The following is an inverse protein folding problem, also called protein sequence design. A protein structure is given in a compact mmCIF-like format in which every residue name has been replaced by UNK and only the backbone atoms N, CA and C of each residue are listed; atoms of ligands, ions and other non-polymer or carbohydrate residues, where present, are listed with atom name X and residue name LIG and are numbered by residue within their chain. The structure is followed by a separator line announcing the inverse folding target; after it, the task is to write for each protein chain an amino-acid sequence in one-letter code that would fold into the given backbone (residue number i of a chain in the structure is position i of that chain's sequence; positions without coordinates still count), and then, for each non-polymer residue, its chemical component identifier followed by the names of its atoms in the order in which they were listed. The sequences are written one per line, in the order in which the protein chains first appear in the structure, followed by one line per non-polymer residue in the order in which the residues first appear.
data_IF_074835297376
#
_entry.id   IF_074835297376
#
_cell.length_a   1.000
_cell.length_b   1.000
_cell.length_c   1.000
_cell.angle_alpha   90.00
_cell.angle_beta   90.00
_cell.angle_gamma   90.00
#
_symmetry.space_group_name_H-M   'P 1'
#
loop_
_entity.id
_entity.type
_entity.pdbx_description
1 polymer ?
#
# COMPACT_ATOMS: atom_id res chain seq x y z
N UNK A 1 11.32 -25.01 10.64
CA UNK A 1 11.16 -24.05 9.56
C UNK A 1 9.97 -23.34 10.37
N UNK A 2 9.52 -22.08 10.65
CA UNK A 2 8.64 -21.52 11.32
C UNK A 2 7.87 -21.02 11.02
N UNK A 3 6.49 -21.97 11.07
CA UNK A 3 4.98 -21.86 10.65
C UNK A 3 4.51 -20.33 10.46
N UNK A 4 4.96 -19.23 11.60
CA UNK A 4 4.60 -18.09 11.37
C UNK A 4 5.46 -17.12 10.42
N UNK A 5 6.27 -17.56 9.50
CA UNK A 5 7.02 -16.60 8.40
C UNK A 5 5.63 -16.82 7.34
N UNK A 6 4.92 -17.73 6.96
CA UNK A 6 4.44 -17.98 5.61
C UNK A 6 2.98 -17.03 5.65
N UNK A 7 2.37 -16.75 6.33
CA UNK A 7 1.26 -16.05 6.73
C UNK A 7 1.26 -14.75 6.31
N UNK A 8 2.18 -14.07 6.96
CA UNK A 8 2.53 -12.38 6.49
C UNK A 8 2.66 -12.14 4.75
N UNK A 9 3.35 -13.21 4.37
CA UNK A 9 3.39 -12.90 2.86
C UNK A 9 2.37 -13.53 2.57
N UNK A 10 1.46 -14.31 2.47
CA UNK A 10 0.38 -14.88 1.76
C UNK A 10 -0.57 -13.67 1.71
N UNK A 11 -1.20 -12.66 2.77
CA UNK A 11 -1.87 -11.71 2.86
C UNK A 11 -1.36 -10.81 2.17
N UNK A 12 -0.22 -10.03 1.78
CA UNK A 12 0.11 -9.18 0.48
C UNK A 12 -0.21 -9.53 -1.00
N UNK A 13 0.34 -10.67 -0.95
CA UNK A 13 0.20 -11.22 -2.17
C UNK A 13 -1.20 -11.52 -3.18
N UNK A 14 -2.31 -11.69 -2.09
CA UNK A 14 -3.75 -11.39 -2.27
C UNK A 14 -4.56 -10.39 -2.83
N UNK A 15 -4.14 -9.53 -1.93
CA UNK A 15 -4.31 -7.90 -2.27
C UNK A 15 -3.98 -7.54 -3.61
N UNK A 16 -2.37 -8.15 -4.03
CA UNK A 16 -1.91 -7.73 -5.01
C UNK A 16 -2.74 -8.47 -6.20
N UNK A 17 -2.95 -9.22 -6.14
CA UNK A 17 -3.68 -10.28 -6.93
C UNK A 17 -5.30 -9.74 -7.86
N UNK A 18 -5.83 -8.54 -7.45
CA UNK A 18 -7.01 -8.42 -7.96
C UNK A 18 -6.19 -6.89 -9.00
N UNK A 19 -4.87 -6.65 -9.11
CA UNK A 19 -4.72 -5.68 -10.19
C UNK A 19 -4.88 -5.94 -11.52
N UNK A 20 -4.63 -7.47 -12.11
CA UNK A 20 -4.68 -8.13 -13.25
C UNK A 20 -5.75 -7.62 -14.32
N UNK A 21 -6.04 -6.81 -14.53
CA UNK A 21 -7.07 -6.07 -15.57
C UNK A 21 -7.04 -4.57 -14.92
N UNK A 22 -6.16 -4.00 -15.80
CA UNK A 22 -5.84 -2.58 -15.60
C UNK A 22 -5.28 -1.86 -16.68
N UNK A 23 -6.39 -1.23 -17.51
CA UNK A 23 -5.76 -0.34 -19.02
C UNK A 23 -4.25 0.08 -18.67
N UNK A 24 -3.82 0.43 -19.97
CA UNK A 24 -2.45 1.14 -19.79
C UNK A 24 -2.18 2.46 -19.14
N UNK A 25 -3.27 3.19 -18.74
CA UNK A 25 -3.03 4.49 -18.04
C UNK A 25 -2.81 4.67 -16.66
N UNK A 26 -1.94 3.84 -15.47
CA UNK A 26 -2.10 4.49 -14.42
C UNK A 26 -0.78 4.96 -13.80
N UNK A 27 -0.75 6.03 -13.58
CA UNK A 27 0.10 7.06 -12.70
C UNK A 27 -0.30 7.27 -11.14
N UNK A 28 -0.33 5.77 -10.50
CA UNK A 28 -0.35 5.60 -9.12
C UNK A 28 0.12 6.11 -8.24
N UNK A 29 0.13 6.79 -7.23
CA UNK A 29 0.72 6.46 -5.66
C UNK A 29 0.76 4.57 -5.52
N UNK A 30 1.59 4.00 -6.51
CA UNK A 30 1.60 2.58 -6.07
C UNK A 30 2.33 2.40 -4.30
N UNK A 31 1.50 1.22 -4.09
CA UNK A 31 1.83 0.60 -3.23
C UNK A 31 3.27 0.06 -3.39
N UNK A 32 4.14 -0.90 -2.91
CA UNK A 32 5.48 -1.73 -2.90
C UNK A 32 5.75 -1.61 -5.24
N UNK A 33 4.64 -1.10 -5.71
CA UNK A 33 4.79 -1.07 -7.62
C UNK A 33 3.99 -0.82 -8.23
N UNK A 34 4.56 -0.65 -9.35
CA UNK A 34 3.49 -0.14 -10.39
C UNK A 34 4.03 -0.39 -11.95
N UNK A 35 3.34 -0.31 -12.74
CA UNK A 35 3.58 -0.32 -13.98
C UNK A 35 3.17 1.37 -14.56
N UNK A 36 4.05 1.82 -15.46
CA UNK A 36 3.45 3.42 -15.45
C UNK A 36 3.54 3.27 -17.37
N UNK A 37 2.33 4.21 -17.28
CA UNK A 37 2.08 4.03 -18.98
C UNK A 37 3.38 4.41 -20.03
N UNK A 38 2.59 4.19 -21.05
CA UNK A 38 4.35 4.07 -21.91
C UNK A 38 4.27 5.43 -22.57
N UNK A 39 5.84 5.41 -22.99
CA UNK A 39 6.43 6.41 -23.59
C UNK A 39 6.89 6.25 -24.85
N UNK A 40 7.19 6.96 -25.98
CA UNK A 40 7.31 6.38 -27.30
C UNK A 40 8.89 6.55 -27.71
N UNK A 41 9.68 5.75 -27.69
CA UNK A 41 11.08 6.25 -27.98
C UNK A 41 11.28 5.54 -29.75
N UNK A 42 11.11 6.50 -30.37
CA UNK A 42 11.06 6.52 -32.12
C UNK A 42 9.58 5.29 -32.30
N UNK A 43 9.66 4.58 -32.82
CA UNK A 43 8.80 3.58 -33.63
C UNK A 43 8.13 2.88 -32.35
N UNK A 44 9.17 2.59 -31.48
CA UNK A 44 8.68 1.78 -29.77
C UNK A 44 8.17 2.58 -29.21
N UNK A 45 6.57 1.85 -28.51
CA UNK A 45 5.89 2.22 -27.65
C UNK A 45 6.39 1.35 -25.80
N UNK A 46 6.98 2.06 -25.46
CA UNK A 46 7.65 0.95 -23.97
C UNK A 46 7.21 1.53 -22.79
N UNK A 47 6.96 0.70 -21.66
CA UNK A 47 6.57 1.18 -20.03
C UNK A 47 7.19 0.88 -19.38
N UNK A 48 7.13 1.57 -18.16
CA UNK A 48 8.28 0.71 -17.38
C UNK A 48 7.69 0.66 -16.09
N UNK A 49 7.90 -1.03 -15.55
CA UNK A 49 7.92 -1.38 -14.25
C UNK A 49 8.64 -1.02 -12.75
N UNK A 50 8.45 -0.88 -12.09
CA UNK A 50 9.07 -0.27 -11.04
C UNK A 50 8.75 -1.11 -9.83
N UNK A 51 9.10 -1.64 -8.74
CA UNK A 51 8.78 -2.23 -7.56
C UNK A 51 10.04 -1.94 -6.39
N UNK A 52 9.93 -1.31 -5.10
CA UNK A 52 10.34 -1.04 -4.01
C UNK A 52 10.38 -2.48 -3.55
N UNK A 53 11.26 -3.12 -2.44
CA UNK A 53 10.94 -4.23 -1.07
C UNK A 53 11.87 -3.26 -0.16
N UNK A 54 11.10 -3.82 0.79
CA UNK A 54 9.99 -5.19 1.35
C UNK A 54 9.18 -3.59 1.22
N UNK A 55 7.87 -4.48 1.57
CA UNK A 55 6.56 -3.32 1.64
C UNK A 55 6.43 -2.64 2.72
N UNK A 56 6.96 -3.79 3.68
CA UNK A 56 7.01 -2.99 5.17
C UNK A 56 8.32 -3.36 5.68
N UNK A 57 8.83 -2.07 5.80
CA UNK A 57 10.07 -2.19 6.60
C UNK A 57 9.95 -1.76 8.13
N UNK A 58 10.81 -3.45 8.48
CA UNK A 58 11.00 -3.46 10.22
C UNK A 58 12.05 -3.99 9.96
N UNK A 59 12.36 -4.26 11.82
CA UNK A 59 14.02 -5.29 11.81
C UNK A 59 14.66 -6.63 11.68
N UNK A 60 13.00 -7.06 10.92
CA UNK A 60 13.55 -8.73 9.81
C UNK A 60 13.53 -8.16 8.86
N UNK A 61 13.12 -7.22 8.07
CA UNK A 61 13.07 -6.97 6.43
C UNK A 61 14.28 -5.93 6.19
N UNK A 62 14.66 -5.33 7.14
CA UNK A 62 15.86 -4.51 6.53
C UNK A 62 16.85 -4.69 5.37
N UNK A 63 16.98 -5.81 6.31
CA UNK A 63 18.30 -6.53 5.10
C UNK A 63 17.51 -7.17 3.50
N UNK A 64 16.99 -7.24 3.24
CA UNK A 64 16.52 -7.82 1.78
C UNK A 64 15.69 -6.31 0.86
N UNK A 65 16.19 -5.24 1.31
CA UNK A 65 16.16 -4.02 0.62
C UNK A 65 16.07 -3.93 -1.35
N UNK A 66 15.22 -3.69 -1.49
CA UNK A 66 16.09 -3.69 -3.26
C UNK A 66 15.09 -2.59 -4.34
N UNK A 67 15.49 -2.22 -5.26
CA UNK A 67 14.57 -1.83 -6.11
C UNK A 67 14.81 -2.37 -7.56
N UNK A 68 13.28 -2.77 -8.53
CA UNK A 68 13.81 -3.24 -9.44
C UNK A 68 12.82 -2.52 -10.60
N UNK A 69 13.86 -2.34 -11.59
CA UNK A 69 13.20 -1.48 -12.69
C UNK A 69 12.72 -2.44 -14.13
N UNK A 70 12.33 -2.24 -14.93
CA UNK A 70 12.24 -2.97 -16.40
C UNK A 70 11.52 -2.23 -16.97
N UNK A 71 12.44 -1.82 -18.04
CA UNK A 71 11.27 -0.91 -19.16
C UNK A 71 11.28 -2.46 -20.54
N UNK A 72 9.59 -2.41 -20.81
CA UNK A 72 9.46 -3.34 -21.67
C UNK A 72 8.45 -2.76 -22.69
N UNK A 73 8.38 -3.52 -23.73
CA UNK A 73 7.33 -3.20 -25.24
C UNK A 73 6.19 -3.05 -24.76
N UNK A 74 5.38 -2.04 -24.31
CA UNK A 74 4.13 -2.27 -24.39
C UNK A 74 2.92 -3.34 -25.39
N UNK A 75 3.65 -3.68 -26.62
CA UNK A 75 3.02 -4.62 -27.41
C UNK A 75 3.01 -6.11 -27.32
N UNK A 76 4.27 -6.41 -26.63
CA UNK A 76 4.62 -7.72 -26.84
C UNK A 76 5.66 -8.30 -24.94
N UNK A 77 5.48 -7.32 -24.43
CA UNK A 77 5.72 -7.27 -22.71
C UNK A 77 7.04 -7.73 -22.66
N UNK A 78 8.20 -7.80 -23.32
CA UNK A 78 9.27 -8.14 -23.90
C UNK A 78 10.08 -6.74 -22.95
N UNK A 79 11.35 -7.56 -22.20
CA UNK A 79 12.11 -6.62 -21.78
C UNK A 79 12.93 -5.55 -22.69
N UNK A 80 13.02 -4.28 -23.37
CA UNK A 80 14.11 -3.77 -23.75
C UNK A 80 15.41 -3.84 -23.44
N UNK A 81 16.20 -4.20 -24.12
CA UNK A 81 17.26 -5.00 -23.77
C UNK A 81 18.53 -3.18 -23.70
N UNK A 82 19.44 -3.64 -23.09
CA UNK A 82 20.76 -2.59 -23.03
C UNK A 82 20.00 -1.08 -22.57
N UNK A 83 18.94 -1.24 -21.68
CA UNK A 83 18.65 0.05 -21.33
C UNK A 83 19.26 0.72 -20.09
N UNK A 84 19.62 2.11 -20.33
CA UNK A 84 19.98 3.17 -19.65
C UNK A 84 19.53 3.56 -18.98
N UNK A 85 19.43 3.65 -17.28
CA UNK A 85 18.24 4.51 -16.24
C UNK A 85 19.29 5.31 -15.35
N UNK A 86 18.80 6.14 -15.51
CA UNK A 86 19.26 7.58 -14.89
C UNK A 86 18.45 8.00 -13.60
N UNK A 87 18.26 7.45 -12.61
CA UNK A 87 18.04 6.89 -11.24
C UNK A 87 17.93 8.42 -10.25
N UNK A 88 16.64 9.11 -9.91
CA UNK A 88 16.43 9.68 -8.72
C UNK A 88 15.49 9.27 -7.86
N UNK A 89 16.11 9.28 -6.61
CA UNK A 89 14.80 8.68 -5.52
C UNK A 89 14.58 10.22 -4.70
N UNK A 90 13.55 10.59 -3.94
CA UNK A 90 13.41 11.77 -3.21
C UNK A 90 12.66 10.90 -1.74
N UNK A 91 12.63 11.32 -1.08
CA UNK A 91 11.43 11.43 0.34
C UNK A 91 11.54 12.66 1.04
N UNK A 92 10.72 13.35 1.21
CA UNK A 92 9.96 14.50 1.89
C UNK A 92 10.92 15.87 1.02
N UNK A 93 10.90 15.94 0.45
CA UNK A 93 11.79 16.80 -0.73
C UNK A 93 13.27 16.54 -0.20
N UNK A 94 13.97 15.53 0.17
CA UNK A 94 15.48 15.31 -0.14
C UNK A 94 15.54 14.01 -1.19
N UNK A 95 16.29 14.36 -1.90
CA UNK A 95 17.60 13.57 -2.43
C UNK A 95 18.16 12.70 -1.79
N UNK A 96 17.92 11.61 -2.10
CA UNK A 96 18.80 9.93 -1.65
C UNK A 96 19.80 9.01 -2.40
N UNK A 97 19.38 9.34 -3.32
CA UNK A 97 20.31 8.50 -4.79
C UNK A 97 20.09 9.28 -5.68
N UNK A 98 21.07 9.89 -6.81
CA UNK A 98 21.04 10.12 -8.13
C UNK A 98 22.20 9.81 -9.11
N UNK A 99 22.00 8.75 -9.91
CA UNK A 99 22.91 8.03 -10.24
C UNK A 99 22.67 7.24 -11.60
N UNK A 100 23.45 7.20 -12.74
CA UNK A 100 23.44 6.31 -13.60
C UNK A 100 23.74 4.88 -13.73
N UNK A 101 22.71 3.88 -14.04
CA UNK A 101 22.94 2.48 -14.42
C UNK A 101 22.42 2.35 -15.39
N UNK A 102 22.86 1.05 -16.27
CA UNK A 102 22.94 0.06 -16.98
C UNK A 102 22.19 -1.30 -17.10
N UNK A 103 21.63 -1.92 -18.01
CA UNK A 103 21.01 -2.82 -17.92
C UNK A 103 20.85 -3.91 -19.20
N UNK A 104 22.19 -4.69 -19.42
CA UNK A 104 22.07 -5.38 -21.02
C UNK A 104 20.92 -6.19 -20.80
N UNK A 105 20.22 -7.14 -19.90
CA UNK A 105 19.22 -7.58 -20.37
C UNK A 105 17.29 -6.58 -20.23
N UNK A 106 17.75 -5.14 -19.80
CA UNK A 106 16.64 -4.47 -19.95
C UNK A 106 16.18 -4.74 -18.29
N UNK A 107 16.44 -5.44 -17.66
CA UNK A 107 15.97 -5.47 -16.16
C UNK A 107 17.31 -5.21 -14.77
N UNK A 108 16.91 -4.22 -14.72
CA UNK A 108 17.82 -3.61 -13.41
C UNK A 108 17.41 -4.37 -11.88
N UNK A 109 18.26 -4.65 -11.04
CA UNK A 109 18.25 -4.81 -9.66
C UNK A 109 18.53 -3.96 -8.70
N UNK A 110 18.57 -3.22 -8.36
CA UNK A 110 19.09 -2.19 -7.42
C UNK A 110 19.31 -3.09 -5.80
N UNK A 111 20.16 -3.87 -5.61
CA UNK A 111 20.35 -4.23 -3.91
C UNK A 111 20.51 -3.15 -3.09
N UNK A 112 19.94 -2.33 -2.22
CA UNK A 112 19.94 -1.08 -1.76
C UNK A 112 20.21 -1.61 -0.24
N UNK A 113 21.57 -0.71 0.32
CA UNK A 113 21.80 -0.84 1.59
C UNK A 113 21.88 0.47 2.06
N UNK A 114 20.54 0.53 2.88
CA UNK A 114 20.36 1.47 3.79
C UNK A 114 21.41 1.97 4.16
N UNK A 115 22.48 2.91 4.24
CA UNK A 115 23.43 3.42 4.92
C UNK A 115 23.40 5.05 4.76
N UNK A 116 23.46 5.65 6.59
CA UNK A 116 23.35 6.95 6.72
C UNK A 116 24.50 7.97 6.08
N UNK A 117 24.31 8.25 4.84
CA UNK A 117 25.41 8.61 3.99
C UNK A 117 24.82 10.09 3.27
N UNK A 118 25.54 11.22 3.11
CA UNK A 118 24.97 12.32 2.02
C UNK A 118 24.90 11.53 0.55
N UNK A 119 23.68 12.20 -0.19
CA UNK A 119 23.83 11.73 -1.40
C UNK A 119 24.77 11.96 -2.23
N UNK A 120 25.76 12.99 -1.81
CA UNK A 120 27.15 12.68 -2.94
C UNK A 120 28.07 11.41 -2.54
N UNK A 121 27.73 10.85 -1.17
CA UNK A 121 28.93 9.89 -0.95
C UNK A 121 28.05 8.36 -0.99
N UNK A 122 27.16 8.35 -1.90
CA UNK A 122 27.02 7.43 -2.03
C UNK A 122 27.74 6.15 -2.89
N UNK A 123 27.44 5.20 -2.30
CA UNK A 123 28.51 4.01 -3.17
C UNK A 123 27.94 3.25 -3.50
N UNK A 124 28.64 2.92 -5.10
CA UNK A 124 27.98 1.93 -6.18
C UNK A 124 29.22 0.87 -6.03
N UNK A 125 28.23 -0.67 -6.01
CA UNK A 125 29.20 -1.78 -6.26
C UNK A 125 28.63 -2.27 -7.06
N UNK A 126 29.30 -2.10 -8.23
CA UNK A 126 29.57 -2.35 -10.24
C UNK A 126 30.17 -2.02 -10.74
N UNK A 127 30.34 -2.25 -11.97
CA UNK A 127 31.44 -1.96 -12.97
C UNK A 127 30.97 -1.12 -13.67
N UNK A 128 31.56 0.06 -13.95
CA UNK A 128 31.32 0.92 -14.91
C UNK A 128 31.61 0.79 -16.35
N UNK A 129 30.46 1.00 -17.07
CA UNK A 129 30.21 0.57 -18.35
C UNK A 129 30.94 1.47 -19.24
N UNK A 130 32.44 0.87 -19.79
CA UNK A 130 32.80 1.99 -20.60
C UNK A 130 32.88 2.80 -22.04
N UNK A 131 31.06 2.51 -22.69
CA UNK A 131 30.64 3.24 -23.60
C UNK A 131 29.76 4.55 -23.00
N UNK A 132 29.33 4.19 -22.12
CA UNK A 132 28.51 5.31 -21.10
C UNK A 132 29.45 5.66 -19.65
N UNK A 133 29.56 7.12 -19.83
CA UNK A 133 30.52 7.33 -18.69
C UNK A 133 29.71 8.01 -17.73
N UNK A 134 30.26 7.27 -16.55
CA UNK A 134 29.08 7.31 -15.16
C UNK A 134 27.95 6.37 -14.84
N UNK A 135 28.05 5.52 -16.29
CA UNK A 135 26.68 4.16 -15.60
C UNK A 135 27.36 3.10 -14.72
N UNK A 136 26.72 2.47 -14.30
CA UNK A 136 27.47 1.31 -13.37
C UNK A 136 26.31 0.02 -14.22
N UNK A 137 26.67 -1.01 -13.78
CA UNK A 137 26.43 -2.46 -14.31
C UNK A 137 26.67 -3.28 -13.30
N UNK A 138 26.01 -4.37 -13.24
CA UNK A 138 26.77 -5.42 -12.30
C UNK A 138 26.31 -6.82 -12.83
N UNK A 139 26.99 -7.99 -12.08
CA UNK A 139 26.45 -9.03 -12.58
C UNK A 139 25.07 -9.98 -12.69
N UNK A 140 24.24 -9.82 -13.98
CA UNK A 140 23.25 -10.11 -14.10
C UNK A 140 22.82 -8.83 -13.81
N UNK A 141 22.92 -7.60 -14.28
CA UNK A 141 22.30 -6.54 -13.96
C UNK A 141 21.93 -6.08 -12.69
N UNK A 142 22.68 -6.28 -11.79
CA UNK A 142 22.21 -6.55 -10.29
C UNK A 142 23.19 -5.61 -10.07
N UNK A 143 22.88 -4.57 -8.87
CA UNK A 143 24.20 -3.31 -8.49
C UNK A 143 24.04 -3.25 -7.14
N UNK A 144 24.79 -3.41 -6.36
CA UNK A 144 24.68 -3.29 -4.84
C UNK A 144 25.38 -1.54 -4.59
N UNK A 145 23.69 -1.31 -3.93
CA UNK A 145 24.24 0.39 -3.68
C UNK A 145 23.71 1.17 -2.36
N UNK A 146 24.94 1.31 -1.52
CA UNK A 146 24.91 2.31 -0.39
C UNK A 146 24.47 3.15 -0.27
N UNK A 147 23.23 3.28 0.38
CA UNK A 147 22.44 4.72 -0.07
C UNK A 147 21.66 5.40 1.14
N UNK A 148 21.05 6.31 1.19
CA UNK A 148 20.71 6.72 2.62
C UNK A 148 18.69 6.53 1.75
N UNK A 149 18.52 5.50 1.19
CA UNK A 149 17.49 5.27 0.35
C UNK A 149 16.95 3.72 1.52
N UNK A 150 15.53 3.94 1.77
CA UNK A 150 14.71 2.75 2.78
C UNK A 150 15.65 2.82 4.30
N UNK A 151 16.35 3.93 4.78
CA UNK A 151 16.26 3.89 6.09
C UNK A 151 14.97 3.68 6.52
N UNK A 152 13.94 4.61 6.07
CA UNK A 152 12.88 5.02 6.98
C UNK A 152 11.61 4.19 5.99
N UNK A 153 10.61 3.91 6.78
CA UNK A 153 9.05 4.37 6.24
C UNK A 153 8.60 5.32 5.72
N UNK A 154 7.59 4.86 4.61
CA UNK A 154 7.30 6.35 4.15
C UNK A 154 7.04 6.48 2.16
N UNK A 155 6.51 7.48 1.73
CA UNK A 155 6.07 7.44 0.47
C UNK A 155 7.70 7.93 0.26
N UNK A 156 8.32 6.91 -0.90
CA UNK A 156 9.34 7.59 -2.10
C UNK A 156 8.66 8.36 -3.26
N UNK A 157 9.33 8.76 -3.75
CA UNK A 157 9.59 9.63 -5.53
C UNK A 157 10.54 9.39 -6.00
N UNK A 158 10.13 8.55 -7.02
CA UNK A 158 11.55 7.65 -8.06
C UNK A 158 10.81 8.30 -9.58
N UNK A 159 12.26 9.60 -10.31
CA UNK A 159 12.44 9.65 -11.28
C UNK A 159 13.28 8.96 -12.01
N UNK A 160 12.79 8.32 -13.02
CA UNK A 160 13.72 7.86 -13.82
C UNK A 160 13.79 8.34 -15.03
N UNK A 161 14.57 8.94 -15.64
CA UNK A 161 14.98 8.71 -17.33
C UNK A 161 15.89 7.73 -18.06
N UNK A 162 15.27 7.57 -19.02
CA UNK A 162 15.61 6.56 -20.17
C UNK A 162 17.09 7.11 -20.75
N UNK A 163 18.11 7.00 -20.89
CA UNK A 163 19.04 7.75 -21.89
C UNK A 163 19.58 6.54 -22.82
N UNK A 164 18.96 5.25 -23.15
CA UNK A 164 19.53 4.73 -24.22
C UNK A 164 18.95 3.02 -23.96
N UNK A 165 18.54 2.53 -25.15
CA UNK A 165 18.01 1.38 -25.33
C UNK A 165 18.70 0.37 -26.31
N UNK A 166 18.52 -0.56 -26.46
CA UNK A 166 18.95 -1.52 -28.03
C UNK A 166 20.33 -1.88 -27.92
N UNK A 167 21.16 -1.20 -27.84
CA UNK A 167 22.47 -1.14 -27.84
C UNK A 167 23.04 -0.19 -26.63
N UNK A 168 24.56 -0.67 -26.36
CA UNK A 168 25.00 -0.17 -25.14
C UNK A 168 25.30 1.79 -25.75
N UNK A 169 25.99 1.70 -26.95
CA UNK A 169 26.55 2.76 -27.83
C UNK A 169 25.45 3.98 -27.90
N UNK A 170 24.06 3.25 -28.16
CA UNK A 170 22.98 3.95 -28.10
C UNK A 170 22.41 5.28 -26.96
N UNK A 171 23.20 6.48 -26.79
CA UNK A 171 22.37 7.09 -26.07
C UNK A 171 22.13 8.07 -26.87
N UNK A 172 20.70 8.51 -26.18
CA UNK A 172 19.91 9.54 -26.50
C UNK A 172 20.59 10.84 -26.45
N UNK A 173 19.71 11.59 -27.43
CA UNK A 173 19.84 13.75 -27.05
C UNK A 173 18.77 13.76 -26.00
N UNK A 174 18.65 14.79 -25.45
CA UNK A 174 18.90 15.12 -24.12
C UNK A 174 17.25 15.93 -24.86
N UNK A 175 16.60 16.02 -25.67
CA UNK A 175 15.43 16.24 -25.96
C UNK A 175 14.71 15.16 -26.60
N UNK A 176 15.48 13.55 -26.39
CA UNK A 176 14.74 12.47 -26.52
C UNK A 176 14.72 11.76 -25.15
N UNK A 177 15.04 11.96 -24.42
CA UNK A 177 15.22 11.31 -23.08
C UNK A 177 13.62 11.35 -22.47
N UNK A 178 13.29 9.89 -21.99
CA UNK A 178 11.82 10.56 -21.33
C UNK A 178 11.92 10.03 -19.90
N UNK A 179 11.09 10.89 -19.25
CA UNK A 179 11.31 10.68 -18.17
C UNK A 179 9.59 10.20 -17.41
N UNK A 180 10.20 8.86 -16.67
CA UNK A 180 8.88 8.61 -15.93
C UNK A 180 8.62 8.79 -14.65
N UNK A 181 7.97 9.08 -13.66
CA UNK A 181 7.98 9.71 -12.40
C UNK A 181 6.61 8.50 -11.85
N UNK A 182 7.04 7.79 -10.39
CA UNK A 182 6.37 6.73 -9.73
C UNK A 182 6.37 7.41 -8.42
N UNK A 183 5.78 7.17 -7.50
CA UNK A 183 5.59 7.28 -6.18
C UNK A 183 5.26 5.93 -5.51
N UNK A 184 5.91 5.56 -4.55
CA UNK A 184 6.02 3.93 -4.04
C UNK A 184 5.92 3.81 -2.30
N UNK A 185 5.06 3.22 -1.66
CA UNK A 185 5.07 3.73 -0.29
C UNK A 185 5.59 2.10 0.47
N UNK A 186 6.43 2.60 1.25
CA UNK A 186 7.19 1.26 2.46
C UNK A 186 6.17 1.64 3.33
N UNK A 187 5.69 0.81 4.31
CA UNK A 187 4.47 0.25 5.37
C UNK A 187 5.23 0.66 6.44
N UNK A 188 4.77 1.11 7.62
CA UNK A 188 5.37 1.17 8.83
C UNK A 188 4.77 0.52 9.69
N UNK A 189 5.23 -0.47 11.05
CA UNK A 189 4.59 -1.04 12.14
C UNK A 189 4.90 -0.20 12.72
N UNK A 190 3.81 0.26 13.88
CA UNK A 190 4.16 0.63 15.14
C UNK A 190 3.55 0.12 16.26
N UNK A 191 4.36 -0.89 16.91
CA UNK A 191 4.03 -1.34 18.03
C UNK A 191 3.71 -0.32 19.33
N UNK A 192 2.58 -0.68 19.97
CA UNK A 192 2.33 -0.09 21.17
C UNK A 192 1.68 -0.59 21.87
N UNK A 193 1.55 -0.39 23.40
CA UNK A 193 1.04 -0.43 24.89
C UNK A 193 -0.17 0.28 24.64
N UNK A 194 -1.35 0.13 25.54
CA UNK A 194 -2.42 0.10 25.72
C UNK A 194 -2.54 0.16 27.10
N UNK A 195 -3.04 0.78 28.01
CA UNK A 195 -3.41 0.09 29.24
C UNK A 195 -4.70 0.83 29.33
N UNK A 196 -5.69 0.19 30.17
CA UNK A 196 -6.71 0.02 30.42
C UNK A 196 -7.63 -0.90 31.77
N UNK A 197 -8.16 0.15 32.73
CA UNK A 197 -8.48 -0.39 34.45
C UNK A 197 -7.15 -1.10 34.64
N UNK A 198 -5.95 -0.72 34.61
CA UNK A 198 -4.60 -1.44 35.18
C UNK A 198 -4.26 -2.53 34.52
N UNK A 199 -4.76 -2.68 33.31
CA UNK A 199 -4.14 -3.74 32.72
C UNK A 199 -3.54 -3.52 31.50
N UNK A 200 -2.47 -3.60 30.63
CA UNK A 200 -1.98 -3.47 29.52
C UNK A 200 -2.17 -4.79 28.56
N UNK A 201 -2.10 -4.25 27.22
CA UNK A 201 -2.93 -4.90 25.91
C UNK A 201 -1.69 -4.39 24.98
N UNK A 202 -0.84 -5.70 24.40
CA UNK A 202 0.25 -4.91 23.12
C UNK A 202 -1.05 -5.09 21.99
N UNK A 203 -1.03 -3.81 21.30
CA UNK A 203 -1.37 -3.32 20.20
C UNK A 203 -0.80 -2.94 18.93
N UNK A 204 -1.07 -2.75 17.85
CA UNK A 204 -0.07 -2.24 16.56
C UNK A 204 -0.92 -1.56 15.68
N UNK A 205 -0.07 -0.57 15.19
CA UNK A 205 -1.25 -0.04 13.96
C UNK A 205 -0.07 -0.20 12.72
N UNK A 206 -0.77 -0.75 11.54
CA UNK A 206 0.14 -0.89 10.66
C UNK A 206 -0.15 0.37 9.39
N UNK A 207 0.71 1.39 8.34
CA UNK A 207 0.11 1.88 7.43
C UNK A 207 1.04 1.36 6.13
N UNK A 208 0.48 1.58 5.16
CA UNK A 208 1.12 0.91 4.09
C UNK A 208 1.32 1.94 3.36
N UNK A 209 0.90 2.94 3.59
CA UNK A 209 1.48 4.28 2.48
C UNK A 209 2.45 4.78 3.14
N UNK A 210 2.36 5.52 4.56
CA UNK A 210 3.56 6.67 5.32
C UNK A 210 4.01 5.89 6.49
N UNK A 211 4.81 6.92 7.08
CA UNK A 211 5.04 6.63 8.66
C UNK A 211 4.52 7.23 9.59
N UNK A 212 4.35 5.96 10.81
CA UNK A 212 3.03 6.31 11.67
C UNK A 212 3.33 7.50 12.78
N UNK A 213 2.97 8.21 13.19
CA UNK A 213 3.07 9.41 14.19
C UNK A 213 1.65 9.45 15.24
N UNK A 214 2.02 9.82 15.89
CA UNK A 214 1.37 10.68 17.15
C UNK A 214 0.20 9.68 17.66
N UNK A 215 0.28 8.32 18.17
CA UNK A 215 0.11 7.29 17.99
C UNK A 215 -0.60 7.58 19.54
N UNK A 216 -1.83 7.49 20.02
CA UNK A 216 -2.42 7.64 21.57
C UNK A 216 -3.47 6.87 21.90
N UNK A 217 -3.86 6.45 22.83
CA UNK A 217 -4.80 5.63 23.51
C UNK A 217 -5.74 7.01 24.58
N UNK A 218 -7.21 7.02 24.21
CA UNK A 218 -7.80 7.59 25.17
C UNK A 218 -8.25 6.97 26.05
N UNK A 219 -9.01 6.36 27.41
CA UNK A 219 -8.88 5.49 28.12
C UNK A 219 -10.62 5.55 28.32
N UNK A 220 -10.61 7.43 28.65
CA UNK A 220 -12.20 7.36 28.76
C UNK A 220 -13.01 7.20 27.32
N UNK A 221 -12.57 7.22 26.41
CA UNK A 221 -13.63 6.84 25.37
C UNK A 221 -13.10 5.54 24.65
N UNK A 222 -11.88 4.72 24.82
CA UNK A 222 -11.05 3.91 24.51
C UNK A 222 -11.32 3.71 22.91
N UNK A 223 -10.56 4.86 22.83
CA UNK A 223 -10.52 5.00 21.52
C UNK A 223 -8.69 5.46 21.04
N UNK A 224 -8.58 4.96 20.00
CA UNK A 224 -6.91 5.01 18.88
C UNK A 224 -7.22 5.92 18.39
N UNK A 225 -6.20 7.00 18.10
CA UNK A 225 -5.93 7.94 17.30
C UNK A 225 -4.33 7.68 16.64
N UNK A 226 -3.87 7.86 15.41
CA UNK A 226 -3.01 8.45 14.93
C UNK A 226 -2.89 9.66 14.20
N UNK A 227 -1.84 9.30 13.34
CA UNK A 227 -1.59 10.36 12.22
C UNK A 227 -0.59 9.58 11.20
N UNK A 228 -0.48 9.79 9.97
CA UNK A 228 0.61 10.04 9.07
C UNK A 228 0.95 11.19 8.34
N UNK A 229 2.06 11.51 7.50
CA UNK A 229 2.00 12.45 7.02
C UNK A 229 1.15 12.04 5.38
N UNK A 230 0.75 13.23 5.12
CA UNK A 230 -0.14 12.99 4.13
C UNK A 230 0.00 14.68 2.66
N UNK A 231 0.09 14.03 1.52
CA UNK A 231 0.14 15.38 0.60
C UNK A 231 -1.22 15.75 0.30
N UNK A 232 -2.26 16.38 0.52
CA UNK A 232 -3.45 16.73 0.35
C UNK A 232 -3.62 17.66 -1.68
N UNK A 233 -2.35 18.09 -2.07
CA UNK A 233 -2.27 18.58 -3.65
C UNK A 233 -3.76 17.73 -4.25
N UNK A 234 -4.71 18.13 -4.24
CA UNK A 234 -5.82 17.72 -5.67
C UNK A 234 -5.52 17.68 -6.76
N UNK A 235 -4.54 18.43 -7.29
CA UNK A 235 -4.06 18.29 -8.68
C UNK A 235 -3.14 16.78 -8.73
N UNK A 236 -2.57 17.07 -8.25
CA UNK A 236 -1.57 15.27 -7.99
C UNK A 236 -2.72 14.51 -7.71
N UNK A 237 -3.49 14.31 -6.66
CA UNK A 237 -4.06 13.05 -6.45
C UNK A 237 -5.54 12.88 -7.59
N UNK A 238 -5.63 14.18 -8.17
CA UNK A 238 -6.39 13.97 -9.20
C UNK A 238 -5.88 12.97 -10.68
N UNK A 239 -4.71 13.82 -10.82
CA UNK A 239 -4.09 12.60 -12.06
C UNK A 239 -3.53 11.64 -11.58
N UNK A 240 -3.51 10.59 -10.17
CA UNK A 240 -3.08 10.21 -9.83
C UNK A 240 -4.27 8.39 -9.07
N UNK A 241 -4.31 7.45 -9.50
CA UNK A 241 -4.40 6.42 -8.56
C UNK A 241 -3.84 6.28 -6.96
N UNK A 242 -5.03 7.00 -5.48
CA UNK A 242 -4.17 6.72 -4.70
C UNK A 242 -5.14 6.37 -4.08
N UNK A 243 -4.78 5.17 -3.22
CA UNK A 243 -5.45 4.47 -1.97
C UNK A 243 -4.66 4.45 -0.85
N UNK A 244 -5.22 4.81 0.33
CA UNK A 244 -4.79 4.79 1.53
C UNK A 244 -5.22 3.24 2.40
N UNK A 245 -4.68 2.65 2.99
CA UNK A 245 -4.78 1.33 3.99
C UNK A 245 -3.87 1.27 5.17
N UNK A 246 -4.69 1.06 5.90
CA UNK A 246 -4.31 1.30 7.57
C UNK A 246 -5.24 0.44 8.16
N UNK A 247 -4.19 -0.26 9.04
CA UNK A 247 -4.53 -1.39 9.85
C UNK A 247 -4.56 -0.94 11.11
N UNK A 248 -5.61 -1.00 12.60
CA UNK A 248 -5.38 -0.80 14.06
C UNK A 248 -5.81 -2.61 14.48
N UNK A 249 -4.96 -2.83 15.18
CA UNK A 249 -4.53 -4.11 15.77
C UNK A 249 -4.40 -4.32 17.18
N UNK A 250 -5.64 -4.81 17.73
CA UNK A 250 -6.09 -4.82 19.13
C UNK A 250 -6.39 -6.40 19.44
N UNK A 251 -5.60 -6.46 20.62
CA UNK A 251 -5.76 -8.46 20.78
C UNK A 251 -7.40 -8.51 21.50
N UNK A 252 -7.71 -9.68 21.10
CA UNK A 252 -8.74 -10.04 21.05
C UNK A 252 -9.63 -10.24 22.92
N UNK A 253 -8.07 -9.93 23.59
CA UNK A 253 -8.45 -9.98 25.38
C UNK A 253 -8.68 -8.63 25.65
N UNK A 254 -8.74 -7.42 25.03
CA UNK A 254 -9.18 -6.25 25.18
C UNK A 254 -10.62 -6.27 25.20
N UNK A 255 -11.79 -6.84 25.62
CA UNK A 255 -13.18 -6.87 25.69
C UNK A 255 -13.92 -5.39 25.23
N UNK A 256 -13.16 -4.90 26.22
CA UNK A 256 -13.85 -3.21 26.23
C UNK A 256 -13.65 -2.97 24.56
N UNK A 257 -12.40 -3.16 24.13
CA UNK A 257 -12.57 -2.41 22.65
C UNK A 257 -12.98 -3.78 21.71
N UNK A 258 -12.69 -4.60 21.75
CA UNK A 258 -13.25 -5.65 20.85
C UNK A 258 -14.50 -6.68 21.13
N UNK A 259 -14.91 -6.23 21.94
CA UNK A 259 -17.01 -7.43 22.33
C UNK A 259 -17.36 -6.32 21.33
N UNK A 260 -17.63 -5.95 20.46
CA UNK A 260 -18.35 -5.06 19.33
C UNK A 260 -17.98 -5.66 18.35
N UNK A 261 -18.95 -5.80 16.45
CA UNK A 261 -18.82 -5.41 15.64
C UNK A 261 -19.00 -4.27 14.86
N UNK A 262 -19.60 -2.63 15.94
CA UNK A 262 -19.14 -1.65 15.24
C UNK A 262 -18.57 -0.71 15.76
N UNK A 263 -18.13 0.09 14.72
CA UNK A 263 -16.64 0.83 15.26
C UNK A 263 -17.29 2.25 14.62
N UNK A 264 -16.93 3.62 15.51
CA UNK A 264 -16.61 5.26 14.80
C UNK A 264 -15.51 5.26 14.80
N UNK A 265 -15.59 5.03 13.38
CA UNK A 265 -13.85 5.37 12.66
C UNK A 265 -14.23 6.74 11.96
N UNK A 266 -12.83 7.90 11.59
CA UNK A 266 -12.90 8.98 11.52
C UNK A 266 -11.84 9.15 10.60
N UNK A 267 -11.50 9.73 9.31
CA UNK A 267 -10.46 10.04 8.62
C UNK A 267 -10.67 11.69 8.51
N UNK A 268 -9.23 12.76 9.04
CA UNK A 268 -9.46 13.46 9.13
C UNK A 268 -10.64 14.25 10.15
N UNK A 269 -11.37 13.98 11.11
CA UNK A 269 -12.29 14.03 11.86
C UNK A 269 -13.73 13.75 11.07
N UNK A 270 -13.84 13.36 9.76
CA UNK A 270 -15.01 13.47 9.05
C UNK A 270 -15.51 11.48 9.27
N UNK A 271 -16.74 11.20 9.27
CA UNK A 271 -16.61 9.44 9.64
C UNK A 271 -16.45 8.69 8.45
N UNK A 272 -15.52 7.61 9.13
CA UNK A 272 -15.16 6.36 7.74
C UNK A 272 -16.67 5.73 7.59
N UNK A 273 -16.97 6.10 6.79
CA UNK A 273 -18.23 5.31 5.97
C UNK A 273 -18.46 3.70 5.41
N UNK A 274 -19.03 3.03 5.53
CA UNK A 274 -19.01 1.70 4.27
C UNK A 274 -17.58 1.19 4.22
N UNK A 275 -17.40 1.35 3.27
CA UNK A 275 -16.29 0.43 3.23
C UNK A 275 -14.66 1.14 2.96
N UNK A 276 -14.67 2.23 4.11
CA UNK A 276 -13.87 2.97 4.87
C UNK A 276 -13.48 2.47 6.26
N UNK A 277 -13.84 1.37 6.33
CA UNK A 277 -13.54 0.82 7.76
C UNK A 277 -14.54 -0.15 7.99
N UNK A 278 -13.52 -1.38 7.93
CA UNK A 278 -13.94 -2.86 8.06
C UNK A 278 -13.46 -3.66 8.98
N UNK A 279 -13.70 -4.25 10.10
CA UNK A 279 -13.91 -5.26 11.33
C UNK A 279 -13.54 -6.39 10.68
N UNK A 280 -11.78 -6.59 10.47
CA UNK A 280 -11.53 -8.62 10.26
C UNK A 280 -10.99 -9.14 11.53
N UNK A 281 -12.28 -9.63 12.66
CA UNK A 281 -12.05 -10.23 13.78
C UNK A 281 -10.57 -11.84 13.53
N UNK A 282 -10.68 -12.47 11.76
CA UNK A 282 -10.09 -13.17 11.68
C UNK A 282 -8.66 -13.75 10.86
N UNK A 283 -8.32 -12.77 10.60
CA UNK A 283 -7.45 -12.89 10.02
C UNK A 283 -5.96 -13.14 10.74
N UNK A 284 -5.57 -12.77 11.92
CA UNK A 284 -4.32 -13.28 12.87
C UNK A 284 -5.76 -13.77 14.07
N UNK A 285 -5.27 -14.77 14.44
CA UNK A 285 -5.56 -15.39 15.51
C UNK A 285 -5.47 -14.79 16.71
N UNK A 286 -6.28 -14.60 17.89
CA UNK A 286 -6.39 -13.61 18.72
C UNK A 286 -6.43 -12.35 18.69
N UNK A 287 -6.45 -11.74 17.60
CA UNK A 287 -6.33 -10.00 17.08
C UNK A 287 -8.14 -10.02 16.48
N UNK A 288 -8.07 -8.58 16.27
CA UNK A 288 -9.12 -7.68 15.91
C UNK A 288 -8.44 -6.89 15.20
N UNK A 289 -8.78 -6.82 13.89
CA UNK A 289 -7.98 -6.01 12.82
C UNK A 289 -9.03 -5.28 13.05
N UNK A 290 -8.82 -3.47 12.43
CA UNK A 290 -9.48 -2.28 11.86
C UNK A 290 -9.07 -1.97 10.63
N UNK A 291 -9.41 -2.20 9.54
CA UNK A 291 -9.03 -1.69 8.14
C UNK A 291 -9.61 -0.45 7.89
N UNK A 292 -8.35 0.48 7.63
CA UNK A 292 -9.07 1.99 7.22
C UNK A 292 -8.53 1.60 5.64
N UNK A 293 -9.72 1.58 4.84
CA UNK A 293 -9.48 1.63 3.17
C UNK A 293 -9.81 2.95 2.47
N UNK A 294 -9.36 4.01 2.28
CA UNK A 294 -9.49 5.11 2.01
C UNK A 294 -9.17 5.49 0.55
N UNK A 295 -10.30 5.00 -0.53
CA UNK A 295 -10.07 5.55 -1.66
C UNK A 295 -10.08 7.11 -1.69
N UNK A 296 -9.79 7.06 -3.24
CA UNK A 296 -9.45 8.36 -4.11
C UNK A 296 -10.28 9.20 -4.11
N UNK A 297 -11.92 8.48 -4.32
CA UNK A 297 -12.66 9.66 -4.09
C UNK A 297 -13.48 10.50 -2.68
N UNK A 298 -12.93 9.11 -1.85
CA UNK A 298 -13.61 9.71 -0.28
C UNK A 298 -11.90 10.69 0.06
N UNK A 299 -10.83 10.58 -0.39
CA UNK A 299 -9.79 11.44 -0.14
C UNK A 299 -10.08 13.09 -0.86
N UNK A 300 -10.56 12.96 -1.82
CA UNK A 300 -11.00 13.94 -2.34
C UNK A 300 -11.68 15.01 -1.80
N UNK A 301 -13.13 14.02 -1.59
CA UNK A 301 -14.23 14.76 -0.75
C UNK A 301 -13.78 15.34 0.72
N UNK A 302 -12.47 14.27 1.25
CA UNK A 302 -12.07 15.27 2.85
C UNK A 302 -11.43 16.20 2.46
N UNK A 303 -10.38 16.11 1.34
CA UNK A 303 -9.50 17.38 0.58
C UNK A 303 -10.47 18.65 0.92
N UNK A 304 -11.89 18.33 0.76
CA UNK A 304 -12.65 19.84 0.78
C UNK A 304 -13.10 20.45 1.98
N UNK A 305 -13.14 19.42 2.79
CA UNK A 305 -13.51 20.11 4.34
C UNK A 305 -11.90 20.35 5.12
N UNK A 306 -11.05 20.19 4.68
CA UNK A 306 -9.91 20.03 5.90
C UNK A 306 -9.58 21.60 6.19
N UNK A 307 -8.78 21.84 6.90
CA UNK A 307 -8.07 23.45 6.98
C UNK A 307 -7.25 23.45 5.64
N UNK A 308 -6.87 24.51 5.52
CA UNK A 308 -5.63 24.78 4.21
C UNK A 308 -4.40 24.56 5.05
N UNK A 309 -3.35 23.80 4.07
CA UNK A 309 -2.32 24.07 5.05
C UNK A 309 -1.94 22.40 6.20
N UNK A 310 -3.38 21.48 5.94
CA UNK A 310 -3.08 20.28 6.98
C UNK A 310 -2.22 19.42 5.99
N UNK A 311 -1.24 18.73 6.54
CA UNK A 311 -0.12 18.25 6.18
C UNK A 311 -0.14 16.59 6.73
N UNK A 312 -1.16 16.02 6.97
CA UNK A 312 -1.11 14.56 7.97
C UNK A 312 -2.61 14.02 7.72
N UNK A 313 -2.66 12.86 7.34
CA UNK A 313 -4.53 12.32 7.45
C UNK A 313 -3.97 11.24 8.53
N UNK A 314 -5.32 12.29 9.58
CA UNK A 314 -5.50 11.85 11.13
C UNK A 314 -6.67 10.52 11.07
N UNK A 315 -6.21 9.85 11.55
CA UNK A 315 -7.09 8.56 11.77
C UNK A 315 -7.62 8.37 13.30
N UNK A 316 -8.83 8.05 13.60
CA UNK A 316 -9.30 7.91 15.12
C UNK A 316 -10.38 6.82 15.16
N UNK A 317 -10.26 5.62 16.17
CA UNK A 317 -11.36 4.71 16.23
C UNK A 317 -11.64 4.32 17.57
N UNK A 318 -13.38 4.08 17.68
CA UNK A 318 -13.69 4.07 18.93
C UNK A 318 -14.48 2.52 18.84
N UNK A 319 -15.13 1.48 19.82
CA UNK A 319 -16.03 0.83 20.01
C UNK A 319 -17.08 1.78 19.77
N UNK A 320 -18.09 1.94 18.61
CA UNK A 320 -19.21 2.30 18.58
C UNK A 320 -20.25 2.15 20.10
N UNK A 321 -20.66 3.37 20.42
CA UNK A 321 -21.68 2.85 21.23
C UNK A 321 -23.16 1.73 20.98
N UNK A 322 -23.09 1.08 21.31
CA UNK A 322 -23.79 -0.58 21.32
C UNK A 322 -24.97 -0.06 19.99
N UNK A 323 -23.95 -0.03 19.10
CA UNK A 323 -25.57 0.05 17.51
C UNK A 323 -25.93 -1.39 17.75
N UNK A 324 -27.07 -1.98 18.31
CA UNK A 324 -27.81 -2.71 18.12
C UNK A 324 -28.04 -3.13 16.63
N UNK A 325 -27.22 -5.16 16.05
CA UNK A 325 -27.09 -5.37 14.27
C UNK A 325 -28.22 -6.18 14.85
N UNK A 326 -28.98 -5.77 13.46
CA UNK A 326 -30.04 -6.94 12.85
C UNK A 326 -28.71 -7.85 12.12
N UNK A 327 -28.96 -9.36 12.52
CA UNK A 327 -27.86 -10.51 11.85
C UNK A 327 -28.99 -11.72 11.50
N UNK A 328 -29.22 -12.40 10.14
CA UNK A 328 -30.11 -13.21 10.17
C UNK A 328 -28.39 -14.02 9.40
N UNK A 329 -28.83 -15.70 9.19
CA UNK A 329 -28.27 -16.24 8.65
C UNK A 329 -28.83 -16.67 7.79
N UNK A 330 -27.83 -17.26 6.67
CA UNK A 330 -28.26 -17.52 5.24
C UNK A 330 -27.77 -18.99 4.94
N UNK A 331 -28.19 -19.95 5.09
CA UNK A 331 -27.58 -21.83 4.96
C UNK A 331 -27.43 -21.48 2.49
N UNK A 332 -27.02 -21.98 2.70
CA UNK A 332 -26.26 -22.38 1.21
C UNK A 332 -26.49 -23.76 1.31
N UNK A 333 -26.93 -24.56 -0.25
CA UNK A 333 -26.36 -25.53 -0.47
C UNK A 333 -25.66 -26.34 -0.21
N UNK A 334 -24.68 -25.75 -0.73
CA UNK A 334 -22.99 -26.33 0.05
C UNK A 334 -22.95 -26.67 1.33
N UNK A 335 -23.95 -26.26 2.30
CA UNK A 335 -24.13 -26.86 3.61
C UNK A 335 -23.03 -25.52 4.33
N UNK A 336 -22.84 -24.53 3.71
CA UNK A 336 -21.59 -22.97 4.51
C UNK A 336 -22.96 -22.32 4.66
N UNK A 337 -22.74 -21.67 6.28
CA UNK A 337 -23.87 -20.47 6.59
C UNK A 337 -23.08 -19.59 6.29
N UNK A 338 -23.81 -18.66 5.66
CA UNK A 338 -23.79 -17.39 5.53
C UNK A 338 -23.96 -16.42 6.86
N UNK A 339 -23.46 -16.06 7.48
CA UNK A 339 -24.08 -14.93 8.53
C UNK A 339 -24.02 -12.81 7.87
N UNK A 340 -24.68 -12.70 8.24
CA UNK A 340 -25.59 -10.99 7.61
C UNK A 340 -25.83 -10.52 8.53
N UNK A 341 -24.98 -9.51 8.82
CA UNK A 341 -24.76 -8.29 9.50
C UNK A 341 -24.85 -7.18 9.15
N UNK A 342 -26.02 -5.92 9.91
CA UNK A 342 -25.59 -4.63 9.69
C UNK A 342 -26.48 -3.66 10.89
N UNK A 343 -26.66 -2.50 10.46
CA UNK A 343 -26.33 -1.57 11.70
C UNK A 343 -27.97 -1.37 11.96
N UNK A 344 -28.96 -1.58 12.53
CA UNK A 344 -29.93 -1.65 13.27
C UNK A 344 -30.80 -0.01 13.16
N UNK A 345 -30.28 1.22 13.64
CA UNK A 345 -30.87 2.10 13.53
C UNK A 345 -30.67 2.58 11.89
N UNK A 346 -30.02 2.15 10.50
CA UNK A 346 -29.85 2.03 9.38
C UNK A 346 -31.39 1.76 9.15
N UNK A 347 -31.75 2.33 8.28
CA UNK A 347 -33.52 2.17 7.50
C UNK A 347 -33.57 2.50 6.29
N UNK A 348 -35.00 2.99 5.59
CA UNK A 348 -35.19 3.27 4.50
C UNK A 348 -34.73 4.36 4.17
N UNK A 349 -34.13 4.42 2.72
CA UNK A 349 -32.80 5.74 1.91
C UNK A 349 -31.38 5.71 2.60
N UNK A 350 -31.54 5.13 3.74
CA UNK A 350 -30.19 4.56 3.75
C UNK A 350 -29.39 3.82 2.98
N UNK A 351 -27.76 4.23 2.91
CA UNK A 351 -26.85 3.11 2.58
C UNK A 351 -26.50 2.27 3.22
N UNK A 352 -26.93 1.19 3.62
CA UNK A 352 -26.88 -0.12 4.24
C UNK A 352 -25.50 -1.07 4.01
N UNK A 353 -24.20 -0.79 4.73
CA UNK A 353 -23.35 -1.76 4.83
C UNK A 353 -23.18 -2.84 5.07
N UNK A 354 -23.90 -3.96 4.04
CA UNK A 354 -23.45 -5.71 4.82
C UNK A 354 -22.15 -5.96 5.16
N UNK A 355 -22.23 -6.29 6.13
CA UNK A 355 -20.72 -7.53 6.31
C UNK A 355 -21.62 -9.24 6.47
N UNK A 356 -20.55 -9.56 5.17
CA UNK A 356 -21.13 -11.24 5.02
C UNK A 356 -19.97 -12.05 5.52
N UNK A 357 -19.81 -12.94 6.75
CA UNK A 357 -19.37 -13.52 6.75
C UNK A 357 -19.41 -15.66 6.74
N UNK A 358 -18.48 -16.17 5.61
CA UNK A 358 -19.24 -17.59 5.87
C UNK A 358 -18.34 -18.78 6.83
N UNK A 359 -18.91 -19.18 6.96
CA UNK A 359 -19.00 -20.67 8.02
C UNK A 359 -19.16 -21.99 7.17
N UNK A 360 -18.12 -22.76 7.74
CA UNK A 360 -18.19 -24.29 6.96
C UNK A 360 -19.49 -24.74 8.15
N UNK A 361 -19.89 -26.03 7.39
CA UNK A 361 -20.73 -26.84 8.39
C UNK A 361 -20.21 -27.47 9.66
N UNK A 362 -19.05 -27.18 10.19
CA UNK A 362 -18.44 -27.33 11.85
C UNK A 362 -18.40 -26.13 12.58
N UNK A 363 -19.27 -24.80 11.71
CA UNK A 363 -18.48 -23.58 12.08
C UNK A 363 -17.20 -23.16 12.35
N UNK A 364 -16.33 -22.99 11.05
CA UNK A 364 -15.17 -22.64 11.11
C UNK A 364 -15.46 -21.78 10.00
N UNK A 365 -14.96 -20.14 10.08
CA UNK A 365 -14.40 -19.60 9.17
C UNK A 365 -13.98 -20.15 7.66
N UNK A 366 -14.39 -19.43 6.83
CA UNK A 366 -14.06 -20.07 5.13
C UNK A 366 -13.79 -18.46 5.07
N UNK A 367 -12.43 -18.46 4.95
CA UNK A 367 -11.83 -16.95 4.86
C UNK A 367 -11.17 -16.64 3.25
N UNK A 368 -11.54 -17.59 2.18
CA UNK A 368 -11.02 -17.24 0.38
C UNK A 368 -12.61 -17.55 0.28
N UNK A 369 -14.03 -16.72 0.74
CA UNK A 369 -14.87 -17.07 -0.71
C UNK A 369 -15.30 -15.60 -1.21
N UNK A 370 -15.07 -15.82 -2.79
CA UNK A 370 -15.44 -15.34 -4.35
C UNK A 370 -17.10 -15.27 -3.80
N UNK A 371 -17.85 -13.99 -3.34
CA UNK A 371 -19.48 -14.00 -3.33
C UNK A 371 -20.01 -12.42 -4.15
N UNK A 372 -20.91 -12.93 -4.43
CA UNK A 372 -22.11 -12.07 -5.26
C UNK A 372 -23.36 -12.06 -4.01
N UNK A 373 -23.88 -10.74 -4.00
CA UNK A 373 -25.41 -10.71 -3.34
C UNK A 373 -26.14 -10.10 -3.85
N UNK A 374 -27.40 -10.14 -4.14
CA UNK A 374 -28.51 -9.06 -4.61
C UNK A 374 -29.29 -9.37 -3.49
N UNK A 375 -29.98 -8.54 -3.41
CA UNK A 375 -31.24 -7.71 -2.45
C UNK A 375 -32.03 -7.65 -2.98
N UNK A 376 -33.45 -8.41 -2.69
CA UNK A 376 -34.71 -8.19 -3.32
C UNK A 376 -36.03 -7.91 -2.53
N UNK A 377 -36.75 -7.09 -3.05
CA UNK A 377 -37.99 -7.13 -2.08
C UNK A 377 -38.95 -7.98 -2.09
N UNK A 378 -40.11 -7.94 -1.19
CA UNK A 378 -41.76 -8.76 -1.60
C UNK A 378 -42.20 -9.35 -2.96
N UNK A 379 -41.09 -8.25 -3.82
CA UNK A 379 -41.65 -8.55 -5.12
C UNK A 379 -40.94 -9.29 -5.74
N UNK A 380 -39.63 -9.56 -5.51
CA UNK A 380 -38.70 -9.87 -6.42
C UNK A 380 -38.01 -8.76 -7.11
N UNK A 381 -38.04 -7.70 -6.97
CA UNK A 381 -37.03 -6.46 -7.62
C UNK A 381 -36.43 -5.92 -6.65
N UNK A 382 -35.33 -6.05 -7.42
CA UNK A 382 -33.66 -5.43 -6.97
C UNK A 382 -33.74 -4.11 -5.91
#
# INVERSE_FOLDING_TARGET
MNFKRTVASIFATLLLSQVFSVSFNAYGDGLTQENLPPASFGDRQAALFIKISPPILTKETVGDTYLQLRLFDAKTTKPVPHTSYFISVWKDDKLLLRNLFHAHSGELTLKIVPTKVDVNDVVVYGDEVPQIPGAWTGFNDRVDVHAPVLLDSGLYHFEIKIFGIDYDQNIFAESAVKTFNSWLSVGDISNQKITFGGKSYDTSVVSYYDKINNFKFDESKKSISFSMPFSWDTKRIADQPIFVHEEVRVPKAFKEFTDTTAYDGKVNGLPAIGRMLILDPYSIEGTSILHFLVNKDDILKIAKTIPVGTKTMDFTVAPASTVAKNTFDVKLDSGVTAKVSYDSDLGAGDTIPLQISFFDPNGQLLKFVRHGFRIEDSSGKV
#
